data_IF_888490508214
#
_entry.id   IF_888490508214
#
_cell.length_a   1.000
_cell.length_b   1.000
_cell.length_c   1.000
_cell.angle_alpha   90.00
_cell.angle_beta   90.00
_cell.angle_gamma   90.00
#
_symmetry.space_group_name_H-M   'P 1'
#
loop_
_entity.id
_entity.type
_entity.pdbx_description
1 polymer ?
#
# COMPACT_ATOMS: atom_id res chain seq x y z
N UNK A 1 3.74 -3.64 -29.18
CA UNK A 1 4.39 -4.18 -28.30
C UNK A 1 3.77 -4.22 -27.08
N UNK A 2 4.49 -5.45 -26.47
CA UNK A 2 4.33 -6.13 -25.03
C UNK A 2 4.81 -5.22 -23.97
N UNK A 3 3.83 -4.79 -23.32
CA UNK A 3 4.85 -3.97 -22.15
C UNK A 3 5.08 -4.79 -21.22
N UNK A 4 6.49 -4.11 -20.85
CA UNK A 4 7.16 -4.78 -19.65
C UNK A 4 6.20 -4.61 -18.15
N UNK A 5 5.97 -5.35 -17.16
CA UNK A 5 4.69 -5.06 -16.11
C UNK A 5 5.66 -5.01 -15.05
N UNK A 6 5.53 -3.82 -14.25
CA UNK A 6 5.75 -3.61 -13.04
C UNK A 6 4.79 -3.64 -12.12
N UNK A 7 4.75 -4.38 -10.75
CA UNK A 7 3.73 -4.06 -9.94
C UNK A 7 4.61 -3.58 -8.42
N UNK A 8 3.85 -3.00 -7.99
CA UNK A 8 4.17 -2.42 -6.57
C UNK A 8 3.23 -2.79 -5.68
N UNK A 9 3.32 -3.47 -4.52
CA UNK A 9 2.11 -3.97 -3.78
C UNK A 9 2.95 -3.08 -2.40
N UNK A 10 1.79 -2.38 -2.17
CA UNK A 10 1.89 -1.58 -0.27
C UNK A 10 1.92 -0.20 -0.71
N UNK A 11 0.79 0.59 -0.26
CA UNK A 11 0.70 1.80 0.01
C UNK A 11 1.77 2.96 1.31
N UNK A 12 2.45 2.16 1.43
CA UNK A 12 3.40 2.86 3.34
C UNK A 12 4.79 3.50 2.38
N UNK A 13 5.41 3.82 3.10
CA UNK A 13 6.50 4.76 2.84
C UNK A 13 7.42 4.35 1.18
N UNK A 14 7.84 2.66 1.80
CA UNK A 14 8.38 1.30 0.90
C UNK A 14 7.98 1.76 -0.53
N UNK A 15 6.29 1.29 -0.70
CA UNK A 15 6.00 1.16 -1.80
C UNK A 15 5.74 2.38 -2.80
N UNK A 16 4.66 3.82 -1.86
CA UNK A 16 5.02 5.12 -2.35
C UNK A 16 6.26 5.58 -3.15
N UNK A 17 7.53 5.77 -2.09
CA UNK A 17 8.40 6.35 -2.73
C UNK A 17 9.38 5.48 -4.09
N UNK A 18 8.95 3.78 -3.58
CA UNK A 18 9.43 3.47 -5.06
C UNK A 18 8.60 3.56 -5.96
N UNK A 19 7.25 4.16 -6.02
CA UNK A 19 6.37 4.36 -7.57
C UNK A 19 6.94 6.03 -7.62
N UNK A 20 7.20 6.64 -6.49
CA UNK A 20 7.60 8.01 -7.36
C UNK A 20 8.87 8.07 -8.30
N UNK A 21 9.64 7.23 -7.30
CA UNK A 21 10.98 7.15 -8.37
C UNK A 21 10.92 6.69 -8.93
N UNK A 22 10.24 5.55 -9.84
CA UNK A 22 9.92 4.56 -11.06
C UNK A 22 8.59 5.57 -12.19
N UNK A 23 8.25 6.72 -11.85
CA UNK A 23 7.06 7.69 -12.31
C UNK A 23 8.01 8.75 -12.57
N UNK A 24 9.19 9.07 -12.18
CA UNK A 24 9.79 9.97 -13.04
C UNK A 24 11.10 9.28 -13.88
N UNK A 25 11.08 8.04 -13.78
CA UNK A 25 12.30 7.12 -14.63
C UNK A 25 11.53 5.83 -15.60
N UNK A 26 11.42 4.31 -14.79
CA UNK A 26 10.73 3.73 -15.80
C UNK A 26 9.63 3.65 -16.41
N UNK A 27 8.74 4.69 -15.56
CA UNK A 27 6.90 5.00 -16.37
C UNK A 27 7.08 5.73 -17.19
N UNK A 28 8.74 6.11 -17.33
CA UNK A 28 8.20 7.59 -19.24
C UNK A 28 8.76 6.53 -19.99
N UNK A 29 8.90 5.75 -19.87
CA UNK A 29 9.25 4.34 -20.65
C UNK A 29 8.08 3.81 -21.55
N UNK A 30 7.76 3.79 -22.63
CA UNK A 30 6.33 3.65 -23.41
C UNK A 30 5.98 2.23 -23.53
N UNK A 31 7.49 1.55 -23.09
CA UNK A 31 8.06 -0.08 -23.25
C UNK A 31 7.27 -0.64 -21.75
N UNK A 32 7.01 0.36 -20.47
CA UNK A 32 6.86 0.10 -19.52
C UNK A 32 5.32 0.50 -19.25
N UNK A 33 4.95 -0.65 -17.90
CA UNK A 33 3.59 -0.25 -17.23
C UNK A 33 4.17 -0.22 -15.91
N UNK A 34 3.51 0.76 -14.91
CA UNK A 34 3.78 0.48 -13.42
C UNK A 34 2.80 0.53 -13.13
N UNK A 35 2.64 -0.38 -12.37
CA UNK A 35 1.27 -0.27 -11.50
C UNK A 35 1.25 -0.19 -9.41
N UNK A 36 1.23 0.54 -8.97
CA UNK A 36 0.82 0.80 -7.57
C UNK A 36 -0.58 -0.08 -7.06
N UNK A 37 -0.54 -0.91 -6.26
CA UNK A 37 -1.13 -1.58 -5.57
C UNK A 37 -1.76 -1.80 -3.90
N UNK A 38 -2.39 -1.05 -3.40
CA UNK A 38 -2.59 -0.92 -1.75
C UNK A 38 -4.09 -0.59 -1.56
N UNK A 39 -4.58 -1.43 -0.48
CA UNK A 39 -5.94 -0.95 0.01
C UNK A 39 -6.60 0.11 0.42
N UNK A 40 -5.09 0.83 0.93
CA UNK A 40 -5.99 2.41 1.46
C UNK A 40 -5.44 3.46 -0.09
N UNK A 41 -5.75 4.35 -0.31
CA UNK A 41 -5.86 5.59 -1.31
C UNK A 41 -4.66 6.39 -0.59
N UNK A 42 -4.62 6.53 0.50
CA UNK A 42 -3.65 7.44 0.75
C UNK A 42 -2.31 7.00 1.49
N UNK A 43 -1.28 8.12 1.21
CA UNK A 43 -0.19 7.03 2.60
C UNK A 43 -0.74 8.34 3.90
N UNK A 44 -0.27 7.43 4.85
CA UNK A 44 -0.33 7.45 5.83
C UNK A 44 1.04 8.03 6.53
N UNK A 45 1.47 9.24 6.91
CA UNK A 45 2.58 9.71 7.70
C UNK A 45 2.81 9.42 8.95
N UNK A 46 3.02 7.73 9.37
CA UNK A 46 2.98 7.26 10.70
C UNK A 46 3.61 7.31 11.53
N UNK A 47 4.77 8.34 11.21
CA UNK A 47 6.09 8.99 12.59
C UNK A 47 5.12 10.06 13.44
N UNK A 48 3.68 10.34 12.84
CA UNK A 48 3.00 11.35 13.29
C UNK A 48 1.63 11.07 13.76
N UNK A 49 1.60 9.87 14.11
CA UNK A 49 0.49 9.10 14.29
C UNK A 49 -0.05 9.46 15.79
N UNK A 50 0.94 9.25 16.49
CA UNK A 50 1.10 10.20 18.21
C UNK A 50 0.65 11.40 18.50
N UNK A 51 0.82 12.18 17.96
CA UNK A 51 0.08 13.45 17.51
C UNK A 51 -1.22 13.52 17.56
N UNK A 52 -1.64 12.46 16.18
CA UNK A 52 -3.03 12.91 16.27
C UNK A 52 -3.77 12.03 17.54
N UNK A 53 -3.34 10.83 18.11
CA UNK A 53 -4.01 10.24 19.06
C UNK A 53 -3.64 11.50 20.29
N UNK A 54 -3.09 12.37 20.47
CA UNK A 54 -3.26 12.95 21.69
C UNK A 54 -3.99 14.40 21.28
N UNK A 55 -4.32 14.53 20.21
CA UNK A 55 -5.68 15.44 19.59
C UNK A 55 -4.56 16.78 18.88
N UNK A 56 -3.39 16.77 19.12
CA UNK A 56 -2.54 17.70 18.89
C UNK A 56 -2.53 18.02 16.98
N UNK A 57 -2.66 16.92 16.59
CA UNK A 57 -2.98 16.94 14.75
C UNK A 57 -4.21 16.40 14.25
N UNK A 58 -4.99 16.86 13.27
CA UNK A 58 -5.68 16.83 12.44
C UNK A 58 -5.40 15.25 11.54
N UNK A 59 -6.35 14.21 11.83
CA UNK A 59 -6.09 13.18 10.91
C UNK A 59 -5.92 13.20 9.01
N UNK A 60 -6.43 14.68 8.71
CA UNK A 60 -6.04 14.73 7.52
C UNK A 60 -4.73 15.27 7.35
N UNK A 61 -3.89 16.01 8.62
CA UNK A 61 -2.63 16.83 8.10
C UNK A 61 -1.90 15.51 8.38
N UNK A 62 -1.94 14.14 8.17
CA UNK A 62 -0.78 13.64 8.10
C UNK A 62 -1.25 12.11 7.00
N UNK A 63 -2.27 12.39 6.24
CA UNK A 63 -2.68 11.69 4.94
C UNK A 63 -2.23 12.23 3.99
N UNK A 64 -1.93 11.60 2.60
CA UNK A 64 -1.08 12.32 1.47
C UNK A 64 -2.22 11.34 0.55
N UNK A 65 -3.17 12.28 -0.38
CA UNK A 65 -3.95 10.72 -1.48
C UNK A 65 -2.81 10.56 -2.18
N UNK A 66 -2.50 9.50 -2.61
CA UNK A 66 -1.77 8.69 -3.68
C UNK A 66 -1.51 9.20 -5.14
N UNK A 67 -2.81 9.23 -5.20
CA UNK A 67 -3.21 9.51 -6.70
C UNK A 67 -2.94 10.98 -7.22
N UNK A 68 -2.39 11.49 -6.22
CA UNK A 68 -2.15 12.93 -6.39
C UNK A 68 -0.89 12.96 -6.75
N UNK A 69 -0.22 12.46 -6.39
CA UNK A 69 1.39 11.63 -6.18
C UNK A 69 2.06 11.56 -7.28
N UNK A 70 1.18 10.23 -7.72
CA UNK A 70 1.51 9.63 -9.36
C UNK A 70 1.11 10.58 -10.44
N UNK A 71 1.85 10.39 -11.48
CA UNK A 71 1.25 11.28 -12.50
C UNK A 71 1.57 10.22 -13.88
N UNK A 72 2.44 8.77 -13.81
CA UNK A 72 2.72 7.63 -15.12
C UNK A 72 2.39 7.09 -14.53
N UNK A 73 2.60 6.45 -12.83
CA UNK A 73 2.10 5.38 -12.51
C UNK A 73 0.90 5.09 -11.86
N UNK A 74 0.14 3.74 -12.43
CA UNK A 74 -1.41 3.65 -12.40
C UNK A 74 -1.12 3.35 -10.67
N UNK A 75 -2.33 3.54 -10.14
CA UNK A 75 -2.45 3.47 -8.81
C UNK A 75 -4.24 2.51 -8.87
N UNK A 76 -3.80 1.65 -8.43
CA UNK A 76 -4.67 0.62 -8.23
C UNK A 76 -5.28 0.43 -6.64
N UNK A 77 -6.73 1.06 -6.35
CA UNK A 77 -6.74 0.03 -4.94
C UNK A 77 -7.33 -1.29 -4.61
N UNK A 78 -7.07 -1.73 -4.03
CA UNK A 78 -7.27 -3.20 -4.14
C UNK A 78 -6.78 -3.95 -2.84
N UNK A 79 -7.19 -4.88 -2.29
CA UNK A 79 -6.54 -5.87 -1.60
C UNK A 79 -6.26 -7.12 -1.69
N UNK A 80 -4.44 -7.16 -1.56
CA UNK A 80 -3.51 -8.50 -2.13
C UNK A 80 -4.08 -9.28 -1.29
N UNK A 81 -4.58 -10.48 -2.13
CA UNK A 81 -4.85 -11.56 -1.41
C UNK A 81 -3.92 -13.15 -1.54
N UNK A 82 -2.82 -13.22 -3.03
CA UNK A 82 -2.38 -14.06 -2.97
C UNK A 82 -1.23 -13.23 -3.96
N UNK A 83 -0.24 -13.89 -4.03
CA UNK A 83 0.85 -13.88 -4.85
C UNK A 83 1.54 -15.72 -5.56
N UNK A 84 1.08 -15.51 -6.68
CA UNK A 84 1.82 -16.84 -7.88
C UNK A 84 3.06 -16.32 -8.05
N UNK A 85 3.94 -17.03 -7.46
CA UNK A 85 5.11 -16.44 -8.04
C UNK A 85 5.52 -17.16 -9.18
N UNK A 86 4.90 -18.28 -9.22
CA UNK A 86 5.43 -18.99 -11.15
C UNK A 86 4.74 -18.69 -11.78
N UNK A 87 3.22 -18.43 -11.92
CA UNK A 87 2.02 -17.53 -12.79
C UNK A 87 2.63 -16.23 -13.15
N UNK A 88 3.38 -15.87 -12.14
CA UNK A 88 3.98 -14.07 -11.80
C UNK A 88 2.63 -13.60 -11.94
N UNK A 89 1.22 -13.77 -10.96
CA UNK A 89 0.69 -12.86 -11.10
C UNK A 89 -0.40 -12.91 -9.50
N UNK A 90 -0.74 -11.67 -8.95
CA UNK A 90 -1.17 -11.04 -8.04
C UNK A 90 -2.75 -11.49 -8.13
N UNK A 91 -3.08 -11.94 -7.05
CA UNK A 91 -4.48 -12.08 -6.49
C UNK A 91 -5.09 -11.29 -5.69
N UNK A 92 -6.27 -10.17 -6.36
CA UNK A 92 -6.72 -8.84 -5.68
C UNK A 92 -8.29 -9.24 -5.35
N UNK A 93 -8.57 -8.68 -4.84
CA UNK A 93 -10.15 -7.92 -4.48
C UNK A 93 -10.31 -5.87 -4.17
N UNK A 94 -11.32 -6.07 -5.24
CA UNK A 94 -10.98 -4.22 -4.92
C UNK A 94 -12.99 -4.45 -4.52
N UNK A 95 -12.80 -2.61 -4.08
CA UNK A 95 -14.81 -2.15 -3.48
C UNK A 95 -15.48 -3.08 -2.52
N UNK A 96 -16.63 -2.38 -1.95
CA UNK A 96 -16.63 -2.90 -0.66
C UNK A 96 -17.42 -4.35 -0.96
N UNK A 97 -18.31 -4.68 -2.34
CA UNK A 97 -18.46 -5.48 -2.51
C UNK A 97 -17.21 -6.80 -3.39
N UNK A 98 -16.42 -7.38 -2.88
CA UNK A 98 -15.08 -8.02 -3.62
C UNK A 98 -15.33 -8.98 -4.75
N UNK A 99 -14.93 -7.71 -5.77
CA UNK A 99 -14.76 -8.16 -6.91
C UNK A 99 -12.68 -8.61 -7.68
N UNK A 100 -12.79 -9.88 -7.87
CA UNK A 100 -11.81 -10.49 -8.13
C UNK A 100 -10.62 -9.57 -9.04
N UNK A 101 -9.71 -9.38 -8.81
CA UNK A 101 -9.06 -8.66 -9.88
C UNK A 101 -7.73 -9.42 -9.46
N UNK A 102 -6.90 -10.00 -11.07
CA UNK A 102 -5.72 -10.81 -11.15
C UNK A 102 -4.95 -9.86 -11.84
N UNK A 103 -3.55 -9.36 -11.97
CA UNK A 103 -3.11 -8.68 -12.14
C UNK A 103 -1.32 -9.94 -12.18
N UNK A 104 -0.91 -9.21 -13.83
CA UNK A 104 0.16 -10.37 -13.89
C UNK A 104 1.53 -9.30 -14.35
N UNK A 105 2.42 -9.64 -13.54
CA UNK A 105 3.86 -9.12 -13.97
C UNK A 105 4.86 -9.66 -14.01
N UNK A 106 6.19 -9.11 -14.78
CA UNK A 106 7.26 -9.32 -15.23
C UNK A 106 8.08 -9.52 -13.89
N UNK A 107 7.95 -8.15 -13.67
CA UNK A 107 8.88 -7.44 -11.90
C UNK A 107 7.69 -6.93 -10.78
N UNK A 108 7.75 -7.86 -9.80
CA UNK A 108 7.33 -7.24 -8.62
C UNK A 108 8.12 -6.35 -7.50
N UNK A 109 7.65 -5.72 -6.45
CA UNK A 109 8.26 -5.24 -5.36
C UNK A 109 7.43 -5.16 -4.13
N UNK A 110 7.89 -5.84 -3.37
CA UNK A 110 6.98 -6.04 -2.16
C UNK A 110 7.20 -5.16 -1.03
N UNK A 111 6.24 -4.64 -0.70
CA UNK A 111 6.48 -3.55 0.43
C UNK A 111 5.03 -3.29 1.23
N UNK A 112 4.34 -4.37 1.99
CA UNK A 112 3.44 -5.01 2.39
C UNK A 112 3.32 -4.14 3.67
N UNK A 113 4.82 -3.76 3.88
CA UNK A 113 4.98 -3.49 5.41
C UNK A 113 5.11 -4.86 6.46
N UNK A 114 4.31 -4.47 8.01
CA UNK A 114 4.56 -5.54 8.76
C UNK A 114 3.33 -5.13 9.63
N UNK A 115 3.00 -6.12 10.15
CA UNK A 115 1.61 -5.91 11.77
C UNK A 115 2.23 -6.29 12.51
N UNK A 116 1.75 -6.07 13.89
CA UNK A 116 1.86 -5.67 15.19
C UNK A 116 2.05 -7.23 15.50
N UNK A 117 3.49 -7.79 15.99
CA UNK A 117 3.63 -9.24 16.72
C UNK A 117 3.49 -9.02 17.99
N UNK A 118 2.66 -9.70 18.58
CA UNK A 118 2.39 -10.12 20.32
C UNK A 118 3.00 -10.90 20.94
N UNK A 119 4.08 -11.74 20.10
CA UNK A 119 5.42 -12.91 20.43
C UNK A 119 4.46 -13.80 21.26
N UNK A 120 3.00 -14.26 21.16
CA UNK A 120 2.62 -15.07 22.18
C UNK A 120 2.19 -14.75 23.14
N UNK A 121 2.18 -13.60 23.58
CA UNK A 121 2.12 -13.33 25.15
C UNK A 121 0.45 -13.61 25.38
N UNK A 122 -0.18 -14.05 25.94
CA UNK A 122 -1.73 -14.87 26.30
C UNK A 122 -2.07 -13.60 26.79
N UNK A 123 -3.21 -13.25 25.73
CA UNK A 123 -4.08 -12.26 26.42
C UNK A 123 -3.63 -10.57 26.22
N UNK A 124 -2.80 -10.50 25.97
CA UNK A 124 -2.13 -9.36 25.48
C UNK A 124 -2.32 -9.22 24.04
N UNK A 125 -2.96 -9.53 22.76
CA UNK A 125 -3.31 -9.71 21.47
C UNK A 125 -4.90 -8.85 21.63
N UNK A 126 -5.93 -9.41 22.81
CA UNK A 126 -7.32 -9.06 23.34
C UNK A 126 -7.28 -7.67 23.87
N UNK A 127 -6.09 -7.54 24.63
CA UNK A 127 -6.42 -6.51 25.41
C UNK A 127 -5.69 -5.33 25.10
N UNK A 128 -4.13 -4.93 24.21
CA UNK A 128 -3.74 -3.99 23.77
C UNK A 128 -3.78 -3.71 22.77
N UNK A 129 -3.51 -2.02 22.94
CA UNK A 129 -4.38 -1.41 21.69
C UNK A 129 -2.93 -1.10 21.08
N UNK A 130 -3.38 -1.14 19.83
CA UNK A 130 -1.97 -0.94 18.95
C UNK A 130 -2.13 0.71 18.54
N UNK A 131 -1.15 0.92 18.12
CA UNK A 131 -0.97 2.45 17.44
C UNK A 131 -0.18 2.36 15.88
N UNK A 132 -0.60 1.53 14.83
CA UNK A 132 -0.21 1.76 13.90
C UNK A 132 -0.85 2.34 12.56
N UNK A 133 -2.19 2.20 12.28
CA UNK A 133 -3.50 2.89 11.15
C UNK A 133 -3.77 3.69 12.22
N UNK A 134 -4.26 4.55 10.95
CA UNK A 134 -5.48 5.98 11.33
C UNK A 134 -6.68 5.54 12.02
N UNK A 135 -6.96 4.43 12.06
CA UNK A 135 -8.71 3.84 13.27
C UNK A 135 -7.68 3.44 14.46
N UNK A 136 -6.41 3.23 15.03
CA UNK A 136 -6.00 3.40 16.11
C UNK A 136 -5.80 4.30 16.52
N UNK A 137 -5.19 5.21 16.07
CA UNK A 137 -5.22 6.87 16.58
C UNK A 137 -6.23 7.86 16.88
N UNK A 138 -7.81 7.20 16.29
CA UNK A 138 -8.49 7.97 16.63
C UNK A 138 -9.60 7.29 17.57
N UNK A 139 -9.29 6.32 18.45
CA UNK A 139 -9.66 5.80 19.17
C UNK A 139 -9.34 6.52 20.82
#
# INVERSE_FOLDING_TARGET
MKKTKVIILGGGFGGVYTALRLDTTLARRADVEVTLVSSDNFLLFTPLLHEVASGDLNPSDIVNPIRRMLKRVQFVQADVRSIDLTAKRVHCTRGLRPVPLDLDYDHLVLALGSETNFFGMQGVAETAVTLKTLGDAAE
#
